data_IF_287393830425
#
_entry.id   IF_287393830425
#
_cell.length_a   1.000
_cell.length_b   1.000
_cell.length_c   1.000
_cell.angle_alpha   90.00
_cell.angle_beta   90.00
_cell.angle_gamma   90.00
#
_symmetry.space_group_name_H-M   'P 1'
#
loop_
_entity.id
_entity.type
_entity.pdbx_description
1 polymer ?
#
# COMPACT_ATOMS: atom_id res chain seq x y z
N UNK A 1 18.01 18.00 16.53
CA UNK A 1 17.11 18.70 16.13
C UNK A 1 16.07 18.30 15.72
N UNK A 2 14.80 17.88 16.38
CA UNK A 2 13.61 16.77 16.42
C UNK A 2 13.17 16.85 14.75
N UNK A 3 12.58 15.80 14.43
CA UNK A 3 12.17 15.48 13.61
C UNK A 3 10.72 16.19 12.99
N UNK A 4 9.88 16.31 14.19
CA UNK A 4 9.03 17.35 14.01
C UNK A 4 9.36 18.79 13.75
N UNK A 5 10.59 19.57 13.25
CA UNK A 5 10.66 20.44 12.68
C UNK A 5 10.97 20.81 10.95
N UNK A 6 10.80 19.52 10.66
CA UNK A 6 11.02 19.47 9.19
C UNK A 6 9.78 19.30 8.33
N UNK A 7 8.91 19.55 8.54
CA UNK A 7 7.71 19.96 7.87
C UNK A 7 6.84 21.03 8.18
N UNK A 8 7.79 21.97 9.00
CA UNK A 8 7.40 23.09 8.80
C UNK A 8 7.54 24.14 8.22
N UNK A 9 8.11 24.08 7.17
CA UNK A 9 8.22 25.43 5.68
C UNK A 9 7.83 25.25 5.13
N UNK A 10 6.43 24.02 5.50
CA UNK A 10 5.17 24.79 4.62
C UNK A 10 4.33 25.44 5.27
N UNK A 11 4.26 26.53 5.29
CA UNK A 11 3.38 27.39 6.18
C UNK A 11 1.76 27.04 5.98
N UNK A 12 1.10 26.04 6.81
CA UNK A 12 -0.17 25.52 7.10
C UNK A 12 -0.46 26.60 7.46
N UNK A 13 -2.01 27.23 7.01
CA UNK A 13 -3.09 28.43 7.20
C UNK A 13 -2.66 28.12 9.23
N UNK A 14 -2.81 29.26 9.61
CA UNK A 14 -2.93 29.44 11.41
C UNK A 14 -3.94 28.19 11.65
N UNK A 15 -4.99 27.65 11.13
CA UNK A 15 -6.47 26.89 11.55
C UNK A 15 -5.52 25.41 11.51
N UNK A 16 -4.67 25.43 10.82
CA UNK A 16 -4.78 24.05 10.90
C UNK A 16 -3.04 23.53 12.41
N UNK A 17 -2.51 25.02 12.71
CA UNK A 17 -2.09 24.94 13.80
C UNK A 17 -2.83 24.35 14.72
N UNK A 18 -4.17 24.75 14.85
CA UNK A 18 -4.56 24.82 16.22
C UNK A 18 -5.29 23.56 16.18
N UNK A 19 -6.10 22.91 14.98
CA UNK A 19 -6.61 21.84 14.41
C UNK A 19 -5.46 20.71 15.41
N UNK A 20 -4.11 21.06 14.65
CA UNK A 20 -2.73 20.10 15.08
C UNK A 20 -2.55 20.12 16.81
N UNK A 21 -2.86 21.29 17.28
CA UNK A 21 -2.20 21.32 18.51
C UNK A 21 -3.96 20.64 19.56
N UNK A 22 -4.69 20.41 18.98
CA UNK A 22 -6.09 19.32 19.53
C UNK A 22 -5.97 18.29 18.99
N UNK A 23 -5.37 17.81 17.78
CA UNK A 23 -5.17 16.44 17.58
C UNK A 23 -3.86 15.89 18.25
N UNK A 24 -2.76 16.69 18.66
CA UNK A 24 -2.24 16.34 19.86
C UNK A 24 -2.33 15.57 21.02
N UNK A 25 -3.67 15.94 21.23
CA UNK A 25 -3.65 15.71 22.85
C UNK A 25 -5.35 15.33 23.10
N UNK A 26 -5.56 14.18 21.54
CA UNK A 26 -6.72 12.93 21.84
C UNK A 26 -7.01 12.48 22.87
N UNK A 27 -7.99 12.49 23.50
CA UNK A 27 -8.43 11.74 24.66
C UNK A 27 -8.27 10.33 23.66
N UNK A 28 -7.95 8.82 24.56
CA UNK A 28 -8.08 8.09 23.86
C UNK A 28 -9.39 7.15 23.91
N UNK A 29 -9.74 6.51 23.71
CA UNK A 29 -11.50 5.27 23.46
C UNK A 29 -12.00 5.17 24.80
N UNK A 30 -10.97 4.82 25.66
CA UNK A 30 -11.34 4.78 27.37
C UNK A 30 -11.30 5.58 28.24
N UNK A 31 -10.71 7.19 27.36
CA UNK A 31 -9.96 8.39 28.21
C UNK A 31 -11.53 9.10 27.58
N UNK A 32 -12.49 8.99 26.69
CA UNK A 32 -13.68 9.52 26.37
C UNK A 32 -14.66 8.93 26.71
N UNK A 33 -14.54 7.63 27.06
CA UNK A 33 -15.61 6.87 27.97
C UNK A 33 -15.73 7.75 29.63
N UNK A 34 -14.36 7.52 30.02
CA UNK A 34 -14.16 8.04 31.49
C UNK A 34 -14.72 9.84 31.27
N UNK A 35 -14.57 10.42 30.60
CA UNK A 35 -14.96 11.73 30.86
C UNK A 35 -15.90 11.82 30.72
N UNK A 36 -16.89 10.93 29.69
CA UNK A 36 -18.82 11.15 29.81
C UNK A 36 -19.59 10.76 31.00
N UNK A 37 -18.91 9.51 31.33
CA UNK A 37 -19.18 9.04 32.88
C UNK A 37 -18.44 10.10 34.03
N UNK A 38 -17.46 10.69 33.93
CA UNK A 38 -17.31 11.79 34.88
C UNK A 38 -18.66 13.03 35.28
N UNK A 39 -18.60 13.18 33.18
CA UNK A 39 -19.64 14.68 33.12
C UNK A 39 -20.83 14.15 33.89
N UNK A 40 -21.75 13.19 33.45
CA UNK A 40 -23.04 12.29 34.03
C UNK A 40 -22.54 12.62 35.86
N UNK A 41 -21.87 12.24 36.29
CA UNK A 41 -21.70 12.01 37.53
C UNK A 41 -21.29 13.45 38.21
N UNK A 42 -21.00 14.52 37.68
CA UNK A 42 -20.95 15.71 37.84
C UNK A 42 -22.29 16.67 37.64
N UNK A 43 -23.16 16.05 36.89
CA UNK A 43 -24.19 16.63 36.57
C UNK A 43 -24.95 15.59 37.83
N UNK A 44 -25.11 14.86 38.03
CA UNK A 44 -25.87 14.24 39.26
C UNK A 44 -26.01 14.30 40.53
N UNK A 45 -24.61 14.80 40.58
CA UNK A 45 -23.74 15.70 42.03
C UNK A 45 -24.29 16.54 42.00
N UNK A 46 -24.69 17.42 40.87
CA UNK A 46 -24.75 18.81 41.33
C UNK A 46 -26.55 18.76 41.62
N UNK A 47 -27.45 17.89 40.55
CA UNK A 47 -28.77 17.82 40.57
C UNK A 47 -28.54 17.48 42.60
N UNK A 48 -28.17 16.37 42.46
CA UNK A 48 -28.27 15.75 44.75
C UNK A 48 -28.20 16.53 45.27
N UNK A 49 -26.93 17.90 45.38
CA UNK A 49 -26.60 19.05 45.88
C UNK A 49 -28.06 20.20 46.01
N UNK A 50 -28.45 20.22 44.50
CA UNK A 50 -29.61 20.97 44.30
C UNK A 50 -30.86 20.48 45.51
N UNK A 51 -30.85 19.24 45.63
CA UNK A 51 -32.37 18.72 46.51
C UNK A 51 -31.68 18.55 47.67
N UNK A 52 -30.37 18.43 48.68
CA UNK A 52 -30.11 18.03 49.80
C UNK A 52 -30.07 19.55 50.82
N UNK A 53 -28.95 20.15 50.12
CA UNK A 53 -28.27 21.11 50.55
C UNK A 53 -29.17 22.49 50.79
N UNK A 54 -29.02 22.96 52.05
CA UNK A 54 -29.59 24.40 52.45
C UNK A 54 -29.58 25.86 51.44
N UNK A 55 -30.22 26.21 51.22
CA UNK A 55 -30.65 27.14 50.09
C UNK A 55 -29.58 28.35 50.02
N UNK A 56 -28.69 28.78 50.90
CA UNK A 56 -27.71 29.68 50.92
C UNK A 56 -26.35 28.91 50.46
N UNK A 57 -25.84 28.06 50.44
CA UNK A 57 -25.30 27.11 49.76
C UNK A 57 -25.11 26.23 48.34
N UNK A 58 -26.29 25.72 48.24
CA UNK A 58 -27.16 24.76 47.30
C UNK A 58 -26.69 25.25 46.27
N UNK A 59 -26.91 26.68 45.69
CA UNK A 59 -27.41 27.67 44.42
C UNK A 59 -25.41 27.01 44.15
N UNK A 60 -24.93 27.78 44.83
CA UNK A 60 -23.17 27.73 44.11
C UNK A 60 -22.36 26.34 44.19
N UNK A 61 -22.72 25.34 44.61
CA UNK A 61 -22.16 24.22 43.92
C UNK A 61 -22.64 23.47 43.51
N UNK A 62 -23.87 23.74 43.17
CA UNK A 62 -25.11 22.66 42.09
C UNK A 62 -24.12 23.32 40.89
N UNK A 63 -24.65 24.72 40.74
CA UNK A 63 -23.62 25.59 39.58
C UNK A 63 -22.28 24.73 39.07
N UNK A 64 -21.68 25.21 39.85
CA UNK A 64 -20.24 24.96 39.83
C UNK A 64 -20.04 22.94 39.82
N UNK A 65 -20.86 22.45 40.04
CA UNK A 65 -20.59 20.77 39.40
C UNK A 65 -21.26 20.20 38.10
N UNK A 66 -22.82 21.11 38.40
CA UNK A 66 -23.18 20.82 36.87
C UNK A 66 -23.01 21.39 35.92
N UNK A 67 -22.03 22.96 35.97
CA UNK A 67 -21.30 23.81 34.74
C UNK A 67 -19.92 23.19 34.27
N UNK A 68 -19.19 22.63 35.40
CA UNK A 68 -17.78 21.82 35.26
C UNK A 68 -18.46 20.69 34.48
N UNK A 69 -19.64 19.60 34.78
CA UNK A 69 -20.20 18.42 34.06
C UNK A 69 -20.40 19.11 32.33
N UNK A 70 -20.93 20.00 32.44
CA UNK A 70 -21.70 20.67 30.80
C UNK A 70 -20.50 21.03 29.93
N UNK A 71 -19.11 21.21 31.06
CA UNK A 71 -18.51 22.02 30.39
C UNK A 71 -17.47 20.87 29.63
N UNK A 72 -17.05 19.60 30.60
CA UNK A 72 -16.52 18.53 30.31
C UNK A 72 -17.24 17.35 29.00
N UNK A 73 -18.58 18.04 29.35
CA UNK A 73 -19.36 17.20 27.89
C UNK A 73 -19.50 18.37 26.50
N UNK A 74 -19.39 19.10 26.76
CA UNK A 74 -19.06 20.31 25.40
C UNK A 74 -17.96 19.94 24.58
N UNK A 75 -17.03 19.75 25.24
CA UNK A 75 -15.51 19.94 24.75
C UNK A 75 -15.39 18.48 24.24
N UNK A 76 -15.94 17.19 24.76
CA UNK A 76 -16.37 16.12 24.49
C UNK A 76 -17.18 15.64 22.93
N UNK A 77 -18.27 16.75 22.95
CA UNK A 77 -19.15 16.79 21.77
C UNK A 77 -18.23 17.61 20.79
N UNK A 78 -17.87 18.50 21.37
CA UNK A 78 -16.93 19.31 20.10
C UNK A 78 -15.55 18.43 19.52
N UNK A 79 -15.36 17.90 20.27
CA UNK A 79 -14.05 17.03 19.59
C UNK A 79 -14.84 15.38 19.32
N UNK A 80 -15.37 15.52 19.29
CA UNK A 80 -16.36 14.17 18.25
C UNK A 80 -16.81 15.15 17.26
N UNK A 81 -17.37 15.77 17.33
CA UNK A 81 -17.83 16.89 15.60
C UNK A 81 -16.58 17.21 15.25
N UNK A 82 -15.49 17.57 15.89
CA UNK A 82 -14.54 17.41 15.15
C UNK A 82 -13.39 16.59 13.84
N UNK A 83 -13.85 15.33 14.85
CA UNK A 83 -13.38 13.89 14.45
C UNK A 83 -14.59 13.54 13.40
N UNK A 84 -15.88 13.52 13.58
CA UNK A 84 -16.68 13.23 12.91
C UNK A 84 -16.79 14.11 11.11
N UNK A 85 -16.79 15.68 11.68
CA UNK A 85 -16.78 16.88 10.93
C UNK A 85 -15.87 17.23 9.90
N UNK A 86 -14.82 16.93 10.47
CA UNK A 86 -13.34 17.14 9.36
C UNK A 86 -13.68 16.41 7.84
N UNK A 87 -13.50 17.15 6.92
CA UNK A 87 -13.79 16.43 5.71
C UNK A 87 -12.69 15.45 5.49
N UNK A 88 -13.22 14.54 5.25
CA UNK A 88 -11.97 13.44 4.26
C UNK A 88 -11.36 13.80 3.05
N UNK A 89 -10.54 13.78 3.22
CA UNK A 89 -9.44 14.52 2.31
C UNK A 89 -9.06 13.90 1.52
N UNK A 90 -10.54 13.36 0.01
CA UNK A 90 -10.64 12.74 -0.72
C UNK A 90 -9.63 12.99 -2.23
N UNK A 91 -9.29 14.72 -1.81
CA UNK A 91 -8.59 14.83 -3.22
C UNK A 91 -7.29 13.71 -3.66
N UNK A 92 -7.24 13.91 -4.67
CA UNK A 92 -6.01 12.90 -5.51
C UNK A 92 -4.68 13.62 -5.00
N UNK A 93 -3.57 13.18 -4.57
CA UNK A 93 -2.37 13.72 -3.78
C UNK A 93 -1.54 14.57 -5.46
N UNK A 94 -0.49 15.38 -5.00
CA UNK A 94 0.03 16.16 -6.40
C UNK A 94 1.30 14.85 -6.70
N UNK A 95 1.13 14.01 -6.21
CA UNK A 95 2.28 12.75 -7.33
C UNK A 95 1.58 12.31 -8.15
N UNK A 96 0.66 11.92 -7.97
CA UNK A 96 -0.40 11.32 -8.84
C UNK A 96 -0.96 12.35 -9.60
N UNK A 97 -1.43 13.33 -9.41
CA UNK A 97 -1.43 14.57 -10.59
C UNK A 97 -0.37 14.50 -11.43
N UNK A 98 0.78 14.38 -10.97
CA UNK A 98 1.87 14.65 -12.31
C UNK A 98 1.74 13.39 -13.05
N UNK A 99 1.73 12.07 -12.71
CA UNK A 99 1.34 10.93 -13.57
C UNK A 99 -0.03 10.82 -14.07
N UNK A 100 -1.16 11.69 -14.08
CA UNK A 100 -2.41 12.01 -14.91
C UNK A 100 -1.58 13.04 -15.85
N UNK A 101 -0.98 14.41 -15.54
CA UNK A 101 -0.42 14.99 -16.34
C UNK A 101 0.80 14.22 -17.55
N UNK A 102 1.03 13.40 -16.79
CA UNK A 102 1.88 12.90 -18.00
C UNK A 102 1.60 12.10 -19.14
N UNK A 103 0.49 11.04 -18.37
CA UNK A 103 0.16 9.92 -19.62
C UNK A 103 -1.56 10.61 -19.73
N UNK A 104 -2.65 11.08 -19.40
CA UNK A 104 -3.16 11.98 -19.91
C UNK A 104 -3.21 13.26 -20.88
N UNK A 105 -4.13 13.33 -21.90
CA UNK A 105 -4.70 14.41 -22.00
C UNK A 105 -4.05 16.00 -20.79
N UNK A 106 -4.03 17.18 -21.20
CA UNK A 106 -4.41 18.24 -20.38
C UNK A 106 -5.30 18.63 -19.78
N UNK A 107 -6.42 18.18 -20.84
CA UNK A 107 -7.76 18.72 -19.76
C UNK A 107 -8.03 17.12 -18.90
N UNK A 108 -8.18 16.23 -18.91
CA UNK A 108 -7.89 15.42 -17.36
C UNK A 108 -7.30 15.72 -16.48
N UNK A 109 -6.43 16.40 -17.05
CA UNK A 109 -5.17 16.97 -15.30
C UNK A 109 -5.89 18.52 -14.95
N UNK A 110 -6.38 19.30 -15.81
CA UNK A 110 -6.76 20.64 -15.56
C UNK A 110 -8.03 20.42 -15.09
N UNK A 111 -9.13 19.60 -14.94
CA UNK A 111 -10.28 19.12 -14.47
C UNK A 111 -10.03 18.49 -13.22
N UNK A 112 -8.94 17.58 -13.33
CA UNK A 112 -8.84 16.95 -11.48
C UNK A 112 -8.24 18.20 -11.00
N UNK A 113 -7.21 19.02 -11.36
CA UNK A 113 -7.01 20.00 -10.50
C UNK A 113 -7.85 21.32 -10.19
N UNK A 114 -8.92 21.60 -10.97
CA UNK A 114 -9.62 22.48 -10.96
C UNK A 114 -11.14 22.66 -10.15
N UNK A 115 -11.38 21.28 -10.40
CA UNK A 115 -12.62 21.04 -9.85
C UNK A 115 -12.26 20.08 -8.79
N UNK A 116 -11.03 19.57 -8.19
CA UNK A 116 -10.59 19.20 -7.13
C UNK A 116 -11.22 17.47 -7.24
N UNK A 117 -11.33 16.85 -8.40
CA UNK A 117 -11.90 15.19 -8.56
C UNK A 117 -10.99 14.59 -7.21
N UNK A 118 -11.95 13.83 -6.44
CA UNK A 118 -11.52 12.49 -5.99
C UNK A 118 -11.12 11.47 -7.00
N UNK A 119 -10.36 10.19 -6.46
CA UNK A 119 -10.14 9.27 -7.51
C UNK A 119 -11.33 8.23 -7.96
N UNK A 120 -12.70 8.26 -7.17
CA UNK A 120 -13.69 7.61 -7.64
C UNK A 120 -14.08 8.89 -8.73
N UNK A 121 -14.76 9.31 -8.55
CA UNK A 121 -15.08 10.29 -9.45
C UNK A 121 -14.21 10.80 -11.05
N UNK A 122 -13.01 10.34 -10.71
CA UNK A 122 -11.66 10.47 -12.07
C UNK A 122 -12.05 8.84 -12.15
N UNK A 123 -12.44 7.87 -11.24
CA UNK A 123 -12.28 6.91 -12.05
C UNK A 123 -13.82 6.38 -13.11
N UNK A 124 -14.80 7.25 -12.21
CA UNK A 124 -16.22 7.28 -12.98
C UNK A 124 -15.60 7.74 -14.60
N UNK A 125 -15.47 8.88 -14.54
CA UNK A 125 -15.33 9.74 -15.58
C UNK A 125 -14.28 9.05 -16.92
N UNK A 126 -13.28 8.61 -16.37
CA UNK A 126 -12.27 7.64 -16.92
C UNK A 126 -13.28 6.56 -17.82
N UNK A 127 -14.01 5.89 -16.97
CA UNK A 127 -14.69 4.59 -17.38
C UNK A 127 -16.16 5.38 -18.31
N UNK A 128 -16.34 5.99 -18.21
CA UNK A 128 -17.47 6.44 -18.52
C UNK A 128 -17.14 6.91 -19.90
N UNK A 129 -16.43 7.75 -20.22
CA UNK A 129 -15.93 8.17 -21.61
C UNK A 129 -15.88 6.97 -22.32
N UNK A 130 -14.52 6.09 -21.53
CA UNK A 130 -14.28 4.60 -22.25
C UNK A 130 -15.84 3.96 -22.73
N UNK A 131 -16.78 3.66 -21.84
CA UNK A 131 -18.05 3.41 -22.54
C UNK A 131 -18.72 4.05 -23.93
N UNK A 132 -18.92 5.49 -23.41
CA UNK A 132 -19.40 6.28 -24.25
C UNK A 132 -18.78 6.42 -25.50
N UNK A 133 -17.55 5.82 -26.14
CA UNK A 133 -17.01 5.70 -27.12
C UNK A 133 -17.71 4.46 -28.08
N UNK A 134 -17.80 3.22 -27.37
CA UNK A 134 -17.99 2.22 -27.95
C UNK A 134 -19.64 2.49 -28.61
N UNK A 135 -20.28 3.59 -28.49
CA UNK A 135 -21.90 4.05 -29.02
C UNK A 135 -21.94 5.02 -29.95
N UNK A 136 -22.99 5.41 -31.03
CA UNK A 136 -23.20 5.97 -31.78
C UNK A 136 -23.27 7.70 -31.45
N UNK A 137 -24.12 7.67 -30.31
CA UNK A 137 -23.40 9.25 -29.88
C UNK A 137 -22.47 9.09 -28.79
N UNK A 138 -21.27 9.10 -29.15
CA UNK A 138 -20.13 9.07 -28.53
C UNK A 138 -19.90 10.79 -28.19
N UNK A 139 -20.51 11.52 -27.40
CA UNK A 139 -20.35 12.67 -26.65
C UNK A 139 -20.48 12.26 -25.19
N UNK A 140 -19.91 12.94 -24.35
CA UNK A 140 -19.81 13.35 -23.21
C UNK A 140 -21.22 14.07 -22.80
N UNK A 141 -21.36 15.29 -23.82
CA UNK A 141 -22.62 16.29 -23.53
C UNK A 141 -24.16 15.67 -23.35
N UNK A 142 -24.21 14.53 -24.40
CA UNK A 142 -25.36 13.63 -24.74
C UNK A 142 -25.28 12.66 -23.59
N UNK A 143 -24.48 12.06 -22.69
CA UNK A 143 -24.62 11.50 -21.60
C UNK A 143 -24.46 11.91 -20.52
N UNK A 144 -24.00 13.27 -19.98
CA UNK A 144 -24.05 14.04 -18.77
C UNK A 144 -24.90 13.01 -17.62
N UNK A 145 -26.35 13.27 -18.44
CA UNK A 145 -27.59 12.38 -17.09
C UNK A 145 -27.43 10.64 -16.96
N UNK A 146 -26.13 10.17 -17.32
CA UNK A 146 -25.60 9.14 -16.96
C UNK A 146 -24.83 9.00 -15.98
N UNK A 147 -24.10 10.41 -15.39
CA UNK A 147 -23.05 10.58 -14.76
C UNK A 147 -23.84 10.84 -13.35
N UNK A 148 -22.96 10.86 -12.46
CA UNK A 148 -22.98 10.92 -10.99
C UNK A 148 -23.52 12.43 -10.74
N UNK A 149 -23.92 13.05 -9.90
CA UNK A 149 -24.30 14.48 -9.81
C UNK A 149 -23.15 15.37 -9.28
N UNK A 150 -22.51 14.93 -8.34
CA UNK A 150 -20.90 15.23 -8.56
C UNK A 150 -19.95 15.73 -9.51
N UNK A 151 -19.93 14.22 -10.49
CA UNK A 151 -19.26 14.55 -11.36
C UNK A 151 -19.76 15.14 -12.77
N UNK A 152 -21.46 14.97 -12.51
CA UNK A 152 -21.87 15.98 -13.83
C UNK A 152 -22.20 17.34 -13.36
N UNK A 153 -22.26 17.93 -12.26
CA UNK A 153 -21.56 19.08 -11.87
C UNK A 153 -20.19 19.56 -12.00
N UNK A 154 -19.27 19.05 -11.71
CA UNK A 154 -18.03 19.16 -11.98
C UNK A 154 -17.36 19.79 -13.73
N UNK A 155 -18.19 18.40 -14.17
CA UNK A 155 -18.19 18.92 -15.99
C UNK A 155 -18.70 20.21 -16.29
N UNK A 156 -19.79 20.54 -15.90
CA UNK A 156 -20.29 21.61 -16.40
C UNK A 156 -19.66 22.63 -15.72
N UNK A 157 -19.18 22.82 -14.95
CA UNK A 157 -18.60 23.89 -13.91
C UNK A 157 -17.27 24.17 -14.84
N UNK A 158 -16.53 23.17 -15.06
CA UNK A 158 -15.40 22.91 -15.89
C UNK A 158 -15.56 23.58 -17.42
N UNK A 159 -16.45 23.18 -17.85
CA UNK A 159 -17.07 23.52 -19.28
C UNK A 159 -17.08 22.08 -20.19
N UNK A 160 -18.61 21.53 -20.57
CA UNK A 160 -18.84 20.57 -21.49
C UNK A 160 -18.05 20.73 -22.61
N UNK A 161 -18.00 21.30 -23.22
CA UNK A 161 -17.43 21.48 -25.04
C UNK A 161 -16.13 21.78 -24.87
N UNK A 162 -15.30 21.71 -24.27
CA UNK A 162 -13.87 21.64 -23.69
C UNK A 162 -13.41 20.46 -23.49
N UNK A 163 -13.90 19.45 -22.73
CA UNK A 163 -13.93 18.23 -22.26
C UNK A 163 -13.92 17.32 -23.97
N UNK A 164 -15.27 17.58 -24.30
CA UNK A 164 -15.85 16.96 -25.63
C UNK A 164 -15.01 16.66 -26.26
N UNK A 165 -14.35 18.18 -26.64
CA UNK A 165 -13.34 18.07 -27.90
C UNK A 165 -12.44 17.52 -27.83
N UNK A 166 -11.73 17.78 -26.81
CA UNK A 166 -9.96 17.12 -26.64
C UNK A 166 -10.03 15.65 -26.39
N UNK A 167 -11.34 14.54 -25.78
CA UNK A 167 -11.65 13.51 -25.80
C UNK A 167 -11.78 12.25 -27.35
N UNK A 168 -12.81 13.53 -27.90
CA UNK A 168 -12.68 12.72 -29.46
C UNK A 168 -11.54 12.05 -30.12
N UNK A 169 -10.37 12.48 -29.87
CA UNK A 169 -9.35 12.62 -30.39
C UNK A 169 -8.09 11.87 -29.94
N UNK A 170 -8.36 11.27 -28.18
CA UNK A 170 -7.13 10.51 -27.74
C UNK A 170 -7.22 9.34 -27.41
N UNK A 171 -6.32 8.29 -27.17
CA UNK A 171 -6.38 7.31 -26.31
C UNK A 171 -6.54 7.24 -24.94
N UNK A 172 -7.57 6.76 -24.49
CA UNK A 172 -7.59 6.91 -22.78
C UNK A 172 -7.04 5.57 -22.23
N UNK A 173 -5.78 5.85 -21.37
CA UNK A 173 -5.46 5.11 -20.68
C UNK A 173 -6.45 4.62 -19.52
N UNK A 174 -6.23 3.03 -19.24
CA UNK A 174 -6.54 2.46 -18.53
C UNK A 174 -6.21 2.85 -17.32
N UNK A 175 -7.19 3.45 -15.71
CA UNK A 175 -6.82 3.86 -14.44
C UNK A 175 -6.01 2.81 -13.95
N UNK A 176 -6.94 1.26 -13.78
CA UNK A 176 -6.18 0.59 -12.82
C UNK A 176 -4.71 0.12 -13.48
N UNK A 177 -4.78 -0.05 -14.38
CA UNK A 177 -3.00 -0.18 -15.02
C UNK A 177 -2.26 0.96 -14.42
N UNK A 178 -2.77 2.10 -14.93
CA UNK A 178 -2.14 2.83 -14.11
C UNK A 178 -1.22 3.15 -12.70
N UNK A 179 -2.54 2.83 -11.76
CA UNK A 179 -2.91 2.85 -10.60
C UNK A 179 -1.37 1.62 -10.10
N UNK A 180 -1.28 0.86 -11.10
CA UNK A 180 -0.78 -0.92 -10.71
C UNK A 180 1.42 -0.39 -10.93
N UNK A 181 1.11 0.48 -12.25
CA UNK A 181 2.18 0.61 -13.09
C UNK A 181 2.59 1.85 -11.94
N UNK A 182 1.79 3.22 -11.39
CA UNK A 182 2.93 3.58 -10.85
C UNK A 182 2.46 4.60 -9.40
N UNK A 183 1.92 3.23 -8.35
CA UNK A 183 1.50 3.12 -7.07
C UNK A 183 1.88 1.81 -6.75
N UNK A 184 2.99 1.92 -5.50
CA UNK A 184 3.37 0.42 -5.13
C UNK A 184 2.39 -0.14 -4.54
N UNK A 185 1.23 0.54 -3.47
CA UNK A 185 0.93 -0.09 -2.63
C UNK A 185 -0.39 -0.72 -3.95
N UNK A 186 -1.02 0.08 -4.86
CA UNK A 186 -1.60 -0.86 -5.87
C UNK A 186 -1.42 -2.16 -6.53
N UNK A 187 -0.01 -1.90 -6.95
CA UNK A 187 0.87 -3.16 -7.41
C UNK A 187 0.85 -4.37 -6.48
N UNK A 188 0.71 -4.33 -5.02
CA UNK A 188 1.17 -5.21 -4.03
C UNK A 188 -0.50 -5.69 -3.51
N UNK A 189 -1.81 -4.73 -4.27
CA UNK A 189 -2.87 -5.38 -3.56
C UNK A 189 -3.03 -6.68 -5.00
N UNK A 190 -3.02 -5.73 -6.25
CA UNK A 190 -3.41 -6.49 -7.62
C UNK A 190 -1.56 -7.99 -7.38
N UNK A 191 -0.98 -7.94 -6.88
CA UNK A 191 -0.04 -9.31 -6.69
C UNK A 191 -0.82 -10.19 -6.07
N UNK A 192 -1.64 -9.72 -4.33
CA UNK A 192 -2.18 -10.98 -3.91
C UNK A 192 -3.39 -11.08 -4.73
N UNK A 193 -3.92 -10.70 -5.19
CA UNK A 193 -5.07 -10.70 -6.18
C UNK A 193 -5.22 -11.81 -7.19
N UNK A 194 -4.07 -11.74 -7.44
CA UNK A 194 -3.91 -12.81 -8.83
C UNK A 194 -3.06 -14.40 -8.04
N UNK A 195 -2.65 -13.83 -6.81
CA UNK A 195 -2.64 -15.33 -5.75
C UNK A 195 -3.68 -16.37 -6.11
N UNK A 196 -3.07 -17.42 -5.61
CA UNK A 196 -4.04 -18.77 -5.60
C UNK A 196 -4.65 -18.77 -4.20
N UNK A 197 -6.44 -18.85 -4.07
CA UNK A 197 -7.10 -19.17 -2.69
C UNK A 197 -6.34 -20.40 -2.36
N UNK A 198 -5.97 -21.66 -2.86
CA UNK A 198 -6.04 -23.11 -2.68
C UNK A 198 -4.98 -22.54 -1.86
N UNK A 199 -3.84 -22.07 -2.74
CA UNK A 199 -2.67 -22.14 -1.70
C UNK A 199 -2.98 -21.54 -0.63
N UNK A 200 -3.37 -20.35 -0.19
CA UNK A 200 -3.50 -19.98 1.39
C UNK A 200 -4.03 -21.12 1.71
N UNK A 201 -5.26 -21.54 1.32
CA UNK A 201 -6.20 -22.24 2.23
C UNK A 201 -5.41 -23.71 2.72
N UNK A 202 -4.32 -24.37 1.28
CA UNK A 202 -3.57 -25.34 1.91
C UNK A 202 -2.33 -25.03 3.00
N UNK A 203 -1.76 -23.55 3.12
CA UNK A 203 -0.72 -23.50 3.78
C UNK A 203 -2.26 -22.39 5.49
N UNK A 204 -3.11 -22.90 5.68
CA UNK A 204 -4.13 -22.36 6.81
C UNK A 204 -3.81 -20.84 6.91
N UNK A 205 -3.87 -20.14 5.86
CA UNK A 205 -3.64 -18.96 5.96
C UNK A 205 -5.05 -18.18 5.66
N UNK A 206 -5.39 -17.12 6.75
CA UNK A 206 -6.64 -16.75 6.08
C UNK A 206 -6.73 -15.16 5.12
N UNK A 207 -7.67 -15.49 4.46
CA UNK A 207 -8.16 -14.56 2.75
C UNK A 207 -8.24 -13.12 3.16
N UNK A 208 -7.69 -12.63 4.35
CA UNK A 208 -8.06 -11.37 4.21
C UNK A 208 -6.47 -10.63 3.92
N UNK A 209 -6.94 -9.35 3.30
CA UNK A 209 -5.20 -8.55 2.95
C UNK A 209 -4.52 -8.44 3.77
N UNK A 210 -4.22 -8.42 4.80
CA UNK A 210 -3.01 -8.29 6.08
C UNK A 210 -2.49 -10.20 5.77
N UNK A 211 -3.17 -11.19 6.28
CA UNK A 211 -2.39 -12.28 6.33
C UNK A 211 -2.15 -12.46 4.50
N UNK A 212 -2.98 -12.41 3.85
CA UNK A 212 -2.27 -13.14 2.60
C UNK A 212 -1.04 -12.05 1.87
N UNK A 213 -1.21 -10.41 2.29
CA UNK A 213 -0.02 -9.96 2.18
C UNK A 213 1.03 -10.42 2.70
N UNK A 214 1.00 -11.44 4.36
CA UNK A 214 1.98 -11.83 5.06
C UNK A 214 2.60 -13.06 4.36
N UNK A 215 1.69 -13.84 3.31
CA UNK A 215 2.41 -15.30 3.20
C UNK A 215 2.82 -14.83 1.89
N UNK A 216 2.32 -13.76 0.88
CA UNK A 216 2.68 -13.78 -0.64
C UNK A 216 4.22 -12.60 -0.50
N UNK A 217 4.14 -12.02 0.48
CA UNK A 217 6.12 -10.81 0.68
C UNK A 217 6.68 -11.71 1.80
N UNK A 218 6.15 -13.11 1.77
CA UNK A 218 7.01 -13.77 3.36
C UNK A 218 8.30 -14.79 2.36
N UNK A 219 9.00 -15.51 2.62
CA UNK A 219 10.06 -16.48 2.21
C UNK A 219 9.42 -17.25 1.27
N UNK A 220 10.04 -17.45 0.05
CA UNK A 220 9.86 -18.16 -0.82
C UNK A 220 9.82 -19.59 -0.23
N UNK A 221 8.32 -20.58 -0.08
CA UNK A 221 8.10 -22.10 -0.11
C UNK A 221 7.70 -22.26 1.48
N UNK A 222 8.03 -20.94 2.15
CA UNK A 222 8.31 -21.22 3.28
C UNK A 222 9.16 -22.13 4.16
N UNK A 223 10.33 -22.24 3.51
CA UNK A 223 11.55 -22.87 3.55
C UNK A 223 12.45 -22.60 4.54
N UNK A 224 12.51 -23.29 6.13
CA UNK A 224 12.81 -22.94 6.97
C UNK A 224 14.28 -24.26 7.24
N UNK A 225 14.63 -24.82 6.38
CA UNK A 225 16.14 -25.98 6.39
C UNK A 225 16.15 -26.04 4.82
N UNK A 226 17.06 -26.53 4.24
CA UNK A 226 17.44 -27.18 3.51
C UNK A 226 18.54 -28.83 3.64
N UNK A 227 18.28 -29.66 2.74
CA UNK A 227 18.70 -31.04 2.81
C UNK A 227 20.15 -30.85 3.23
N UNK A 228 20.78 -29.76 2.18
CA UNK A 228 22.78 -29.23 2.73
C UNK A 228 22.67 -28.06 3.49
N UNK A 229 21.30 -27.20 4.07
CA UNK A 229 21.89 -26.21 4.92
C UNK A 229 22.66 -25.19 3.92
N UNK A 230 22.32 -25.09 2.34
CA UNK A 230 22.74 -24.19 1.39
C UNK A 230 21.97 -22.98 0.99
N UNK A 231 20.34 -23.27 1.20
CA UNK A 231 19.25 -22.13 1.02
C UNK A 231 19.26 -21.35 1.84
N UNK A 232 19.59 -20.50 1.41
CA UNK A 232 19.48 -18.99 2.31
C UNK A 232 17.42 -18.50 1.78
N UNK A 233 17.14 -17.81 2.79
CA UNK A 233 15.76 -17.08 2.50
C UNK A 233 15.66 -16.21 1.97
N UNK A 234 14.64 -16.35 0.51
CA UNK A 234 14.39 -15.22 -0.55
C UNK A 234 13.27 -15.40 -0.42
N UNK A 235 13.08 -13.53 -0.90
CA UNK A 235 11.26 -13.41 -1.15
C UNK A 235 11.16 -13.14 -2.58
N UNK A 236 9.91 -12.64 -3.30
CA UNK A 236 9.97 -12.68 -4.07
C UNK A 236 10.80 -11.31 -4.52
N UNK A 237 11.08 -10.13 -4.17
CA UNK A 237 11.90 -9.58 -4.36
C UNK A 237 13.51 -9.87 -4.34
N UNK A 238 13.26 -10.55 -5.25
CA UNK A 238 15.07 -10.83 -5.87
C UNK A 238 15.19 -10.50 -7.31
N UNK A 239 16.49 -9.97 -7.25
CA UNK A 239 16.24 -9.36 -8.67
C UNK A 239 17.19 -10.61 -9.22
N UNK A 240 17.30 -11.72 -8.90
CA UNK A 240 18.07 -13.15 -9.75
C UNK A 240 16.44 -13.54 -9.97
N UNK A 241 15.59 -13.53 -9.59
CA UNK A 241 14.11 -13.78 -9.61
C UNK A 241 13.44 -12.92 -10.63
N UNK A 242 13.20 -11.75 -10.90
CA UNK A 242 12.81 -11.08 -11.96
C UNK A 242 13.66 -11.40 -12.96
N UNK A 243 15.05 -11.41 -13.09
CA UNK A 243 15.15 -11.70 -14.77
C UNK A 243 15.14 -12.97 -15.11
N UNK A 244 15.15 -13.92 -14.46
CA UNK A 244 14.19 -15.55 -14.46
C UNK A 244 13.31 -15.28 -14.96
N UNK A 245 11.81 -14.98 -14.01
CA UNK A 245 10.43 -14.06 -14.63
C UNK A 245 10.79 -13.39 -15.87
N UNK A 246 12.10 -12.89 -16.39
CA UNK A 246 11.60 -12.30 -18.12
C UNK A 246 11.69 -13.13 -18.89
N UNK A 247 12.42 -14.34 -18.35
CA UNK A 247 12.84 -15.05 -19.61
C UNK A 247 12.14 -16.50 -19.68
N UNK A 248 11.82 -17.12 -18.73
CA UNK A 248 10.76 -18.19 -18.17
C UNK A 248 9.42 -18.05 -19.30
N UNK A 249 9.08 -19.15 -19.68
CA UNK A 249 7.84 -19.40 -20.71
C UNK A 249 6.46 -20.02 -19.99
N UNK A 250 5.48 -20.03 -20.32
CA UNK A 250 4.33 -20.25 -19.43
C UNK A 250 4.29 -22.04 -19.24
N UNK A 251 4.19 -22.54 -20.33
CA UNK A 251 4.57 -23.53 -20.59
C UNK A 251 5.76 -24.73 -20.16
N UNK A 252 6.94 -23.63 -19.82
CA UNK A 252 8.04 -24.55 -18.63
C UNK A 252 7.35 -24.07 -17.36
N UNK A 253 7.35 -22.84 -16.98
CA UNK A 253 6.75 -23.01 -15.46
C UNK A 253 5.89 -23.66 -15.13
N UNK A 254 4.74 -24.30 -15.74
CA UNK A 254 3.47 -24.67 -15.67
C UNK A 254 3.96 -26.35 -15.56
N UNK A 255 5.65 -26.98 -16.27
CA UNK A 255 6.00 -28.31 -16.51
C UNK A 255 7.26 -27.93 -14.59
N UNK A 256 6.97 -26.96 -13.99
CA UNK A 256 8.25 -27.05 -13.20
C UNK A 256 7.11 -27.14 -12.33
N UNK A 257 6.19 -26.31 -12.38
CA UNK A 257 5.13 -26.36 -11.06
C UNK A 257 4.68 -27.74 -11.15
N UNK A 258 4.40 -28.47 -11.93
CA UNK A 258 3.62 -29.71 -12.03
C UNK A 258 4.84 -31.02 -11.42
N UNK A 259 6.31 -30.53 -11.79
CA UNK A 259 7.36 -31.29 -11.40
C UNK A 259 8.01 -31.27 -9.49
N UNK A 260 7.54 -29.47 -9.18
CA UNK A 260 7.87 -29.42 -7.91
C UNK A 260 6.44 -30.22 -6.70
N UNK A 261 5.34 -30.16 -7.34
CA UNK A 261 4.26 -30.50 -6.37
C UNK A 261 4.43 -31.71 -6.48
N UNK A 262 5.10 -32.70 -7.23
CA UNK A 262 4.98 -34.22 -7.25
C UNK A 262 6.29 -34.94 -6.51
N UNK A 263 7.31 -33.60 -6.13
CA UNK A 263 8.50 -34.21 -6.02
C UNK A 263 9.27 -34.98 -6.40
N UNK A 264 8.94 -34.49 -8.19
CA UNK A 264 10.01 -34.84 -9.05
C UNK A 264 11.31 -34.20 -9.45
N UNK A 265 11.88 -33.30 -8.86
CA UNK A 265 12.48 -31.63 -8.86
C UNK A 265 13.70 -32.42 -9.45
N UNK A 266 14.38 -33.63 -9.89
CA UNK A 266 15.22 -34.17 -10.37
C UNK A 266 15.27 -34.51 -11.80
N UNK A 267 14.17 -34.61 -12.31
CA UNK A 267 13.19 -34.79 -13.95
C UNK A 267 14.12 -34.15 -14.75
N UNK A 268 14.84 -34.36 -15.84
CA UNK A 268 15.90 -34.25 -16.80
C UNK A 268 14.90 -32.98 -17.82
N UNK A 269 13.61 -32.46 -17.84
CA UNK A 269 13.15 -32.00 -18.35
C UNK A 269 13.45 -30.52 -17.47
N UNK A 270 13.43 -30.44 -15.73
CA UNK A 270 13.57 -29.29 -15.24
C UNK A 270 15.57 -28.87 -15.57
N UNK A 271 16.40 -29.83 -15.79
CA UNK A 271 17.44 -29.44 -16.12
C UNK A 271 17.88 -28.81 -17.30
N UNK A 272 16.94 -29.22 -18.55
CA UNK A 272 16.98 -28.92 -19.91
C UNK A 272 16.63 -26.60 -19.52
N UNK A 273 15.31 -26.68 -18.68
CA UNK A 273 15.10 -25.67 -18.79
C UNK A 273 15.90 -24.66 -17.72
N UNK A 274 16.57 -25.61 -16.90
CA UNK A 274 17.72 -24.70 -15.78
C UNK A 274 18.82 -24.42 -16.68
N UNK A 275 19.48 -25.00 -17.44
CA UNK A 275 20.58 -24.58 -18.19
C UNK A 275 19.99 -23.83 -19.86
N UNK A 276 19.25 -23.78 -19.97
CA UNK A 276 18.66 -22.74 -20.87
C UNK A 276 18.35 -21.41 -20.10
N UNK A 277 18.12 -21.17 -18.82
CA UNK A 277 17.91 -19.96 -18.38
C UNK A 277 19.44 -19.73 -17.77
N UNK A 278 20.25 -20.27 -17.33
CA UNK A 278 21.87 -20.11 -16.88
C UNK A 278 21.96 -19.45 -18.47
N UNK A 279 22.06 -19.92 -19.44
CA UNK A 279 23.00 -19.48 -20.94
C UNK A 279 21.90 -18.05 -21.34
N UNK A 280 20.97 -17.64 -21.04
CA UNK A 280 20.03 -16.33 -21.56
C UNK A 280 19.61 -15.13 -20.61
N UNK A 281 20.13 -15.78 -19.02
CA UNK A 281 19.78 -14.98 -18.00
C UNK A 281 21.34 -14.39 -17.48
N UNK A 282 22.34 -14.86 -17.85
CA UNK A 282 23.38 -14.66 -17.88
C UNK A 282 23.94 -13.46 -18.93
N UNK A 283 24.02 -12.30 -18.51
CA UNK A 283 24.02 -11.32 -18.92
C UNK A 283 24.07 -9.93 -18.00
N UNK A 284 23.96 -8.82 -19.04
CA UNK A 284 23.99 -7.02 -18.49
C UNK A 284 22.51 -7.00 -18.52
N UNK A 285 22.23 -6.56 -17.41
CA UNK A 285 20.58 -5.75 -17.06
C UNK A 285 20.58 -4.72 -17.81
N UNK A 286 21.21 -3.94 -17.99
CA UNK A 286 21.31 -2.99 -18.82
C UNK A 286 20.09 -2.86 -19.96
N UNK A 287 20.16 -4.35 -20.74
CA UNK A 287 19.32 -4.32 -21.84
C UNK A 287 17.81 -3.82 -21.35
N UNK A 288 17.19 -4.16 -20.23
CA UNK A 288 15.84 -3.77 -19.55
C UNK A 288 15.59 -2.22 -19.47
N UNK A 289 16.97 -1.28 -19.11
CA UNK A 289 16.77 0.18 -19.06
C UNK A 289 16.80 0.85 -19.93
N UNK A 290 15.70 1.81 -19.73
CA UNK A 290 15.76 3.17 -20.79
C UNK A 290 17.24 3.67 -20.58
N UNK A 291 17.70 4.31 -21.61
CA UNK A 291 19.03 5.03 -21.90
C UNK A 291 18.89 6.46 -21.25
N UNK A 292 18.06 7.14 -20.98
CA UNK A 292 17.62 7.93 -19.62
C UNK A 292 18.23 7.37 -18.31
N UNK A 293 17.96 6.29 -17.98
CA UNK A 293 18.41 5.70 -16.59
C UNK A 293 19.92 4.82 -16.27
N UNK A 294 20.56 4.89 -17.35
CA UNK A 294 21.85 3.99 -17.42
C UNK A 294 22.90 4.98 -16.85
N UNK A 295 22.99 6.22 -16.72
CA UNK A 295 23.76 7.03 -16.11
C UNK A 295 23.94 6.79 -14.20
N UNK A 296 22.93 6.42 -13.89
CA UNK A 296 22.75 6.03 -12.56
C UNK A 296 22.87 4.92 -11.66
N UNK A 297 23.05 3.69 -12.52
CA UNK A 297 22.66 2.48 -11.90
C UNK A 297 23.80 1.59 -12.35
N UNK A 298 24.85 2.00 -12.25
CA UNK A 298 25.85 1.24 -13.57
C UNK A 298 26.92 0.02 -12.90
N UNK A 299 26.43 -0.44 -11.40
CA UNK A 299 27.23 -1.53 -10.65
C UNK A 299 26.62 -2.73 -9.77
N UNK A 300 25.31 -2.08 -9.93
CA UNK A 300 24.66 -3.51 -9.28
C UNK A 300 23.78 -4.35 -10.21
N UNK A 301 23.99 -3.86 -11.48
CA UNK A 301 22.75 -5.10 -12.29
C UNK A 301 23.81 -5.85 -13.40
N UNK A 302 25.08 -6.30 -13.14
CA UNK A 302 25.87 -7.57 -13.40
C UNK A 302 25.54 -8.67 -11.81
N UNK A 303 24.33 -9.66 -12.63
CA UNK A 303 23.48 -10.25 -11.58
C UNK A 303 24.32 -12.08 -12.10
N UNK A 304 25.40 -12.39 -11.33
CA UNK A 304 25.87 -13.90 -12.01
C UNK A 304 24.94 -14.72 -11.28
N UNK A 305 24.36 -15.71 -12.22
CA UNK A 305 23.53 -16.90 -12.21
C UNK A 305 24.67 -18.06 -11.32
N UNK A 306 24.59 -18.87 -10.93
CA UNK A 306 24.79 -20.19 -10.32
C UNK A 306 23.57 -21.15 -10.84
N UNK A 307 23.99 -22.22 -11.58
CA UNK A 307 22.76 -23.13 -11.63
C UNK A 307 22.50 -23.62 -10.44
N UNK A 308 23.22 -24.23 -9.18
CA UNK A 308 22.48 -24.39 -8.13
C UNK A 308 21.50 -23.35 -7.86
N UNK A 309 21.68 -21.97 -8.18
CA UNK A 309 21.11 -20.90 -7.67
C UNK A 309 19.56 -20.55 -8.48
N UNK A 310 19.88 -20.66 -9.86
CA UNK A 310 18.86 -20.97 -10.51
C UNK A 310 17.49 -21.93 -10.48
N UNK A 311 18.43 -22.91 -10.08
CA UNK A 311 17.65 -24.47 -9.67
C UNK A 311 16.52 -24.11 -8.78
N UNK A 312 17.51 -23.64 -7.54
CA UNK A 312 16.66 -23.73 -6.18
C UNK A 312 15.60 -22.07 -6.42
N UNK A 313 15.80 -21.16 -6.94
CA UNK A 313 15.13 -20.47 -7.08
C UNK A 313 13.41 -20.41 -7.75
N UNK A 314 13.89 -21.20 -9.05
CA UNK A 314 12.67 -21.72 -9.17
C UNK A 314 11.79 -22.80 -8.15
N UNK A 315 12.59 -23.98 -7.64
CA UNK A 315 11.80 -24.46 -7.03
C UNK A 315 11.44 -23.82 -6.01
N UNK A 316 11.68 -22.37 -5.20
CA UNK A 316 11.49 -22.04 -3.83
C UNK A 316 10.49 -20.84 -4.57
N UNK A 317 9.79 -20.76 -6.08
CA UNK A 317 8.73 -20.36 -6.26
C UNK A 317 7.73 -20.95 -6.75
N UNK A 318 8.08 -22.08 -7.56
CA UNK A 318 7.00 -23.28 -7.60
C UNK A 318 6.67 -23.55 -5.72
N UNK A 319 7.20 -24.19 -4.83
CA UNK A 319 6.88 -24.38 -4.14
C UNK A 319 6.05 -23.51 -3.31
N UNK A 320 6.65 -22.08 -3.40
CA UNK A 320 5.54 -20.79 -2.73
C UNK A 320 3.71 -20.95 -3.62
N UNK A 321 4.36 -21.60 -5.09
CA UNK A 321 2.89 -21.69 -5.47
C UNK A 321 2.60 -20.03 -6.11
N UNK A 322 3.23 -19.57 -6.52
CA UNK A 322 3.41 -18.28 -7.50
C UNK A 322 2.02 -18.60 -8.67
N UNK A 323 1.33 -17.59 -8.79
CA UNK A 323 0.24 -17.85 -10.70
C UNK A 323 1.32 -17.48 -11.11
N UNK A 324 0.93 -17.70 -12.59
CA UNK A 324 1.60 -16.95 -13.92
C UNK A 324 1.56 -15.93 -14.32
N UNK A 325 -0.04 -15.44 -13.73
CA UNK A 325 -0.45 -13.99 -13.92
C UNK A 325 0.76 -13.05 -12.86
N UNK A 326 0.61 -13.60 -11.72
CA UNK A 326 1.77 -12.86 -10.94
C UNK A 326 3.00 -12.76 -11.38
N UNK A 327 3.97 -14.31 -12.22
CA UNK A 327 5.17 -13.21 -12.61
C UNK A 327 4.78 -12.44 -13.89
N UNK A 328 3.66 -13.00 -14.35
CA UNK A 328 3.24 -11.23 -15.52
C UNK A 328 3.27 -9.92 -15.09
N UNK A 329 3.04 -10.02 -13.98
CA UNK A 329 2.40 -8.77 -13.04
C UNK A 329 4.53 -8.32 -12.71
N UNK A 330 5.01 -9.41 -12.32
CA UNK A 330 6.70 -8.80 -11.87
C UNK A 330 7.37 -8.47 -13.94
N UNK A 331 6.65 -9.60 -14.43
CA UNK A 331 7.65 -8.77 -15.72
C UNK A 331 7.20 -7.68 -15.94
N UNK A 332 6.36 -7.56 -16.17
CA UNK A 332 5.71 -5.81 -16.54
C UNK A 332 5.68 -4.77 -15.96
N UNK A 333 6.71 -5.15 -14.38
CA UNK A 333 7.18 -3.89 -13.64
C UNK A 333 8.99 -3.47 -14.41
N UNK A 334 9.15 -1.72 -14.68
CA UNK A 334 10.25 -1.64 -14.71
C UNK A 334 11.06 -1.90 -13.97
N UNK A 335 12.33 -2.33 -13.81
CA UNK A 335 13.69 -2.87 -13.53
C UNK A 335 13.74 -1.71 -12.59
N UNK A 336 13.76 -0.24 -12.92
CA UNK A 336 14.13 0.74 -11.59
C UNK A 336 12.99 0.94 -10.63
N UNK A 337 11.88 0.05 -10.72
CA UNK A 337 10.91 -0.16 -9.63
C UNK A 337 10.92 -1.12 -8.91
N UNK A 338 11.52 -1.83 -9.65
CA UNK A 338 11.82 -3.41 -9.18
C UNK A 338 12.86 -3.07 -7.85
N UNK A 339 14.07 -2.92 -8.22
CA UNK A 339 15.34 -2.27 -7.83
C UNK A 339 14.86 -1.94 -6.44
N UNK A 340 14.36 -0.55 -6.64
CA UNK A 340 13.17 -0.07 -5.85
C UNK A 340 12.75 -0.71 -4.44
N UNK A 341 11.67 -1.73 -4.93
CA UNK A 341 10.93 -2.50 -4.20
C UNK A 341 11.73 -3.41 -3.45
N UNK A 342 12.64 -4.05 -4.35
CA UNK A 342 13.82 -4.67 -3.60
C UNK A 342 14.75 -4.20 -2.48
N UNK A 343 15.30 -3.38 -2.59
CA UNK A 343 15.71 -2.60 -1.51
C UNK A 343 14.99 -2.15 -0.22
N UNK A 344 13.61 -1.98 -0.60
CA UNK A 344 12.54 -1.66 0.26
C UNK A 344 12.61 -2.50 1.09
N UNK A 345 12.73 -4.04 0.84
CA UNK A 345 12.00 -5.48 1.35
C UNK A 345 13.53 -5.91 2.37
N UNK A 346 14.58 -5.69 1.37
CA UNK A 346 15.81 -5.58 2.34
C UNK A 346 16.02 -4.74 3.51
N UNK A 347 15.13 -3.28 4.09
CA UNK A 347 15.78 -2.89 4.64
C UNK A 347 14.76 -2.94 6.26
N UNK A 348 14.47 -4.13 6.11
CA UNK A 348 13.95 -4.96 7.62
C UNK A 348 14.44 -6.48 7.42
N UNK A 349 14.81 -7.13 9.05
CA UNK A 349 14.92 -8.53 8.96
C UNK A 349 14.20 -9.39 8.12
N UNK A 350 12.35 -8.69 8.40
CA UNK A 350 11.20 -9.64 7.98
C UNK A 350 10.92 -9.49 6.74
N UNK A 351 11.41 -8.29 6.17
CA UNK A 351 10.53 -8.01 4.80
C UNK A 351 10.53 -6.65 4.98
N UNK A 352 10.68 -5.89 4.10
CA UNK A 352 10.19 -4.53 4.35
C UNK A 352 9.04 -4.33 3.87
N UNK A 353 8.45 -5.04 2.62
CA UNK A 353 7.72 -5.15 1.49
C UNK A 353 6.45 -5.60 2.44
N UNK A 354 6.75 -6.74 2.99
CA UNK A 354 5.41 -7.42 3.90
C UNK A 354 5.56 -6.33 4.92
N UNK A 355 5.84 -5.91 5.45
CA UNK A 355 5.84 -5.08 6.46
C UNK A 355 4.57 -4.08 6.28
N UNK A 356 4.75 -3.51 4.83
CA UNK A 356 4.29 -1.91 4.07
C UNK A 356 2.60 -2.96 4.32
N UNK A 357 2.69 -3.95 3.42
CA UNK A 357 1.31 -4.78 3.56
C UNK A 357 0.69 -5.05 4.67
N UNK A 358 1.18 -5.35 5.53
CA UNK A 358 0.44 -5.22 6.82
C UNK A 358 -0.24 -3.75 7.24
N UNK A 359 0.84 -3.11 7.43
CA UNK A 359 0.55 -1.95 7.86
C UNK A 359 -0.90 -0.78 6.95
N UNK A 360 -0.66 -1.11 5.70
CA UNK A 360 -1.59 -0.28 4.58
C UNK A 360 -2.17 -0.63 3.32
N UNK A 361 -2.04 -2.12 3.28
CA UNK A 361 -2.95 -2.44 2.35
C UNK A 361 -4.17 -3.15 2.55
N UNK A 362 -4.98 -2.76 3.78
CA UNK A 362 -6.17 -3.13 3.96
C UNK A 362 -7.41 -2.04 4.27
N UNK A 363 -7.74 -1.32 5.05
CA UNK A 363 -8.28 -0.41 5.00
C UNK A 363 -8.05 0.89 4.13
N UNK A 364 -6.91 1.17 4.44
CA UNK A 364 -6.26 2.38 3.85
C UNK A 364 -6.34 2.49 1.48
N UNK A 365 -6.45 1.42 1.23
CA UNK A 365 -6.44 1.77 -0.38
C UNK A 365 -8.08 0.95 -0.93
N UNK A 366 -8.92 0.82 -0.39
CA UNK A 366 -9.97 0.38 -0.70
C UNK A 366 -10.94 1.56 -0.89
N UNK A 367 -10.81 2.36 -1.78
CA UNK A 367 -11.70 3.71 -1.77
C UNK A 367 -13.36 3.63 -1.51
N UNK A 368 -13.69 2.15 -1.68
CA UNK A 368 -15.02 2.22 -0.71
C UNK A 368 -14.76 2.64 0.71
N UNK A 369 -13.79 2.02 1.39
CA UNK A 369 -13.76 1.77 2.33
C UNK A 369 -13.62 3.42 3.29
N UNK A 370 -14.21 3.43 4.38
CA UNK A 370 -14.36 4.86 5.25
C UNK A 370 -13.03 5.29 5.66
N UNK A 371 -12.04 5.20 5.92
CA UNK A 371 -10.50 4.79 6.01
C UNK A 371 -9.89 4.94 5.05
N UNK A 372 -10.12 5.15 3.84
CA UNK A 372 -9.32 4.96 2.44
C UNK A 372 -8.82 6.60 2.56
N UNK A 373 -7.68 6.64 2.44
CA UNK A 373 -6.51 7.24 2.86
C UNK A 373 -5.75 7.79 0.69
N UNK A 374 -6.05 8.94 0.22
CA UNK A 374 -5.83 8.52 -0.95
C UNK A 374 -4.34 9.36 -1.11
N UNK A 375 -3.59 10.77 0.17
CA UNK A 375 -2.52 10.64 0.33
C UNK A 375 -1.52 9.24 0.38
N UNK A 376 -2.18 8.01 0.65
CA UNK A 376 -1.42 6.55 1.25
C UNK A 376 -1.16 5.76 -0.55
N UNK A 377 -2.52 5.39 -0.64
CA UNK A 377 -3.01 4.73 -1.27
C UNK A 377 -2.68 5.19 -2.98
N UNK A 378 -2.48 6.18 -3.35
CA UNK A 378 -2.02 6.69 -4.44
C UNK A 378 -0.50 7.87 -4.43
N UNK A 379 0.19 7.12 -3.11
CA UNK A 379 1.45 7.43 -3.11
C UNK A 379 2.63 7.05 -4.52
N UNK A 380 3.07 7.57 -5.04
CA UNK A 380 3.97 7.39 -6.55
C UNK A 380 5.66 6.22 -5.74
N UNK A 381 6.22 5.83 -6.62
CA UNK A 381 7.28 5.53 -6.74
C UNK A 381 8.22 6.67 -6.47
N UNK A 382 8.19 7.36 -7.54
CA UNK A 382 8.57 8.38 -7.53
C UNK A 382 8.88 9.45 -6.17
N UNK A 383 7.42 9.52 -5.59
CA UNK A 383 7.58 10.32 -4.08
C UNK A 383 8.21 9.31 -2.84
N UNK A 384 8.32 7.99 -3.41
CA UNK A 384 8.85 7.21 -2.37
C UNK A 384 10.26 7.61 -2.19
N UNK A 385 10.70 7.03 -3.74
CA UNK A 385 12.45 7.63 -4.09
C UNK A 385 12.58 9.09 -3.48
N UNK A 386 11.91 10.11 -3.56
CA UNK A 386 12.69 11.48 -3.49
C UNK A 386 12.23 11.02 -1.90
N UNK A 387 10.97 11.24 -1.00
CA UNK A 387 11.39 11.06 0.07
C UNK A 387 12.62 10.40 0.69
N UNK A 388 13.37 8.77 0.29
CA UNK A 388 14.63 8.34 0.49
C UNK A 388 15.31 9.36 0.47
N UNK A 389 15.65 9.58 -0.76
CA UNK A 389 17.13 9.84 -1.10
C UNK A 389 16.82 11.01 -0.78
N UNK A 390 16.13 11.82 -0.11
CA UNK A 390 16.60 13.23 0.71
C UNK A 390 16.71 13.15 2.66
N UNK A 391 16.28 11.76 2.68
CA UNK A 391 16.63 11.93 4.61
C UNK A 391 18.07 10.83 4.48
N UNK A 392 18.11 10.15 3.03
CA UNK A 392 19.87 9.52 3.28
C UNK A 392 20.85 10.80 2.99
N UNK A 393 20.40 11.74 1.88
CA UNK A 393 21.25 12.78 2.11
C UNK A 393 21.50 13.88 3.51
N UNK A 394 20.20 13.75 4.84
CA UNK A 394 20.34 14.24 6.09
C UNK A 394 20.76 13.42 6.88
N UNK A 395 20.59 12.30 6.65
CA UNK A 395 21.38 11.06 7.83
C UNK A 395 22.08 10.31 7.32
N UNK A 396 23.39 10.62 7.81
CA UNK A 396 24.92 9.17 7.14
C UNK A 396 24.36 8.10 7.74
N UNK A 397 23.77 7.51 8.06
CA UNK A 397 23.61 6.58 9.09
C UNK A 397 21.84 5.64 9.21
N UNK A 398 20.90 6.34 8.48
CA UNK A 398 19.92 5.16 8.51
C UNK A 398 19.39 4.46 6.77
N UNK A 399 20.09 3.21 6.94
CA UNK A 399 19.81 2.94 5.96
C UNK A 399 18.46 2.32 6.00
N UNK A 400 17.36 2.57 6.70
CA UNK A 400 16.03 1.72 6.74
C UNK A 400 15.05 3.19 6.27
N UNK A 401 14.64 2.02 4.68
CA UNK A 401 13.84 2.52 3.62
C UNK A 401 12.18 2.47 4.42
N UNK A 402 12.06 1.69 4.51
CA UNK A 402 11.26 1.23 5.50
C UNK A 402 10.22 2.28 6.13
N UNK A 403 11.54 2.39 7.55
CA UNK A 403 11.04 3.28 8.83
C UNK A 403 10.82 4.75 8.03
N UNK A 404 10.98 5.15 6.96
CA UNK A 404 11.13 6.67 6.26
C UNK A 404 9.56 6.68 5.32
N UNK A 405 9.69 5.74 4.75
CA UNK A 405 7.71 5.39 4.03
C UNK A 405 6.88 5.31 5.19
N UNK A 406 7.45 4.72 6.19
CA UNK A 406 6.09 4.67 7.49
C UNK A 406 5.79 6.00 8.21
N UNK A 407 6.88 6.76 8.34
CA UNK A 407 6.95 8.14 9.04
C UNK A 407 6.08 8.92 7.66
N UNK A 408 6.37 9.20 6.58
CA UNK A 408 5.86 9.80 5.48
C UNK A 408 4.05 9.29 5.55
N UNK A 409 4.28 8.04 5.74
CA UNK A 409 2.38 7.58 5.93
C UNK A 409 2.11 8.16 7.13
N UNK A 410 2.73 8.12 8.48
CA UNK A 410 2.61 8.57 9.69
C UNK A 410 2.01 9.97 9.23
N UNK A 411 2.44 11.10 8.80
CA UNK A 411 2.65 12.18 8.47
C UNK A 411 1.22 12.41 7.55
N UNK A 412 0.99 11.78 6.55
CA UNK A 412 -0.17 11.82 5.69
C UNK A 412 -1.46 11.52 6.54
N UNK A 413 -1.40 10.04 7.28
CA UNK A 413 -2.62 10.09 7.93
C UNK A 413 -2.76 10.99 9.02
N UNK A 414 -4.18 11.69 8.42
CA UNK A 414 -5.26 12.89 9.48
C UNK A 414 -5.65 12.78 10.28
N UNK A 415 -6.66 11.24 9.91
CA UNK A 415 -7.58 10.56 10.61
C UNK A 415 -7.65 9.05 11.60
N UNK A 416 -6.41 8.94 11.20
CA UNK A 416 -5.95 7.35 11.71
C UNK A 416 -5.34 7.21 12.97
N UNK A 417 -5.39 6.29 13.44
CA UNK A 417 -4.56 6.62 15.03
C UNK A 417 -2.82 6.25 14.38
N UNK A 418 -1.95 6.77 14.73
CA UNK A 418 -0.72 6.83 13.92
C UNK A 418 -0.28 5.55 14.39
N UNK A 419 0.76 4.86 13.28
CA UNK A 419 1.48 3.79 13.74
C UNK A 419 2.48 4.29 14.71
N UNK A 420 2.37 4.06 15.80
CA UNK A 420 3.14 4.86 17.02
C UNK A 420 4.41 3.90 17.88
N UNK A 421 4.48 3.02 17.21
CA UNK A 421 5.60 2.10 16.82
C UNK A 421 5.41 0.77 15.69
N UNK A 422 6.80 1.46 15.24
CA UNK A 422 6.56 0.65 13.90
C UNK A 422 7.82 -0.78 14.08
N UNK A 423 8.08 -0.56 15.26
CA UNK A 423 8.75 -1.82 16.03
C UNK A 423 7.88 -2.93 16.38
N UNK A 424 6.85 -2.85 16.78
CA UNK A 424 5.36 -3.20 16.74
C UNK A 424 4.57 -4.47 15.34
N UNK A 425 4.71 -3.51 14.79
CA UNK A 425 4.48 -3.86 13.50
C UNK A 425 5.44 -4.86 12.72
N UNK A 426 6.77 -4.91 13.06
CA UNK A 426 8.04 -5.71 12.88
C UNK A 426 8.11 -6.87 13.71
N UNK A 427 7.07 -7.04 14.88
CA UNK A 427 7.69 -7.96 15.99
C UNK A 427 6.48 -9.00 15.76
N UNK A 428 5.61 -8.76 15.00
CA UNK A 428 4.16 -9.86 15.11
C UNK A 428 4.10 -10.52 13.62
N UNK A 429 5.31 -11.61 14.21
CA UNK A 429 5.24 -12.77 13.31
C UNK A 429 4.45 -13.46 13.48
N UNK A 430 3.60 -13.95 12.28
CA UNK A 430 2.53 -14.80 12.05
C UNK A 430 3.52 -16.13 12.20
N UNK A 431 2.72 -17.34 12.74
CA UNK A 431 3.17 -18.82 12.62
C UNK A 431 2.82 -19.15 11.69
N UNK A 432 3.31 -19.21 10.47
CA UNK A 432 3.05 -19.53 9.14
C UNK A 432 4.20 -20.36 9.66
N UNK A 433 3.03 -22.01 8.92
CA UNK A 433 4.03 -23.40 8.82
C UNK A 433 5.09 -23.14 8.13
N UNK A 434 6.06 -24.45 8.40
CA UNK A 434 7.59 -23.89 8.03
C UNK A 434 7.68 -25.55 7.58
N UNK A 435 8.45 -25.52 6.35
CA UNK A 435 9.30 -26.49 5.77
C UNK A 435 11.07 -26.83 5.35
N UNK A 436 10.66 -28.04 6.20
CA UNK A 436 11.89 -28.59 5.17
C UNK A 436 12.29 -29.27 3.96
N UNK A 437 12.89 -28.77 2.91
CA UNK A 437 12.67 -29.04 1.54
C UNK A 437 14.08 -29.91 1.10
N UNK A 438 13.92 -31.12 0.46
CA UNK A 438 14.98 -31.46 0.07
C UNK A 438 15.11 -31.30 -1.46
N UNK A 439 16.27 -30.75 -2.05
CA UNK A 439 16.02 -29.93 -2.55
C UNK A 439 16.98 -30.78 -4.33
N UNK A 440 17.02 -31.64 -3.58
CA UNK A 440 16.96 -32.93 -4.92
C UNK A 440 15.87 -33.23 -5.41
N UNK A 441 15.16 -33.46 -4.86
CA UNK A 441 13.81 -34.44 -5.17
C UNK A 441 12.62 -33.08 -4.94
N UNK A 442 12.48 -32.19 -4.32
CA UNK A 442 11.72 -30.75 -4.22
C UNK A 442 10.75 -31.48 -3.04
N UNK A 443 10.83 -32.74 -2.26
CA UNK A 443 9.93 -32.88 -1.34
C UNK A 443 10.12 -32.01 -0.26
N UNK A 444 8.63 -32.07 0.08
CA UNK A 444 8.81 -30.74 1.49
C UNK A 444 8.05 -31.89 2.43
N UNK A 445 8.72 -31.82 4.20
CA UNK A 445 8.51 -32.07 5.05
C UNK A 445 7.96 -30.68 5.77
N UNK A 446 6.81 -30.75 6.64
CA UNK A 446 6.56 -30.09 7.57
C UNK A 446 6.90 -30.23 9.17
N UNK A 447 7.78 -28.94 9.15
CA UNK A 447 8.08 -28.74 11.00
C UNK A 447 6.96 -28.96 11.88
N UNK A 448 6.84 -29.38 12.56
CA UNK A 448 6.21 -29.67 14.25
C UNK A 448 6.26 -27.73 14.50
N UNK A 449 5.07 -27.31 14.96
CA UNK A 449 5.29 -26.27 15.19
C UNK A 449 5.58 -25.87 17.24
N UNK A 450 5.96 -26.75 17.70
CA UNK A 450 6.55 -27.08 18.95
C UNK A 450 8.19 -27.07 19.11
N UNK A 451 8.94 -25.85 18.52
CA UNK A 451 10.26 -25.58 18.80
C UNK A 451 10.19 -24.00 18.59
#
# INVERSE_FOLDING_TARGET
MKAANLFAHQTLPKQEVVCRYMQSKRPTISQTIVLIVLSVLCIVSGLISLLILPLSINLTISLLLGGLGWCILSFVTAQLIIKYSQPKNTHIPLGFRQVIKSKFSKVFFDLVTTQDLNIITFRELVTSVCNFREFENSSIRNNLDKLSSQLREAIIAFGVDNLDREINNQDIFNLDKLLIENCPLYWMQRFIELGSSEVLEGNEIRQDWQYSGDYWFSELGLIHQSSDNSLKPQTIFNLHLYGIVQEVSESEYSCLMNHARNGHWNHQAIEAIVDRLLIVCQGDYSRYINEKDQDKISNELRIEFTEEGVRNLLLCMCLHGLSWEQLQLIRSTPISSWQFLFWIDRSTPEGGMRSLARGFLGDFIDESHPNYEPGIALSTYSEYKNITQYRKCINQNENNAFRHICCYFNHRMRFHEKIVNIDALLNNVINARRYTVDLETGSRAEIPADI
#
